data_IF_581270788411
#
_entry.id   IF_581270788411
#
_cell.length_a   1.000
_cell.length_b   1.000
_cell.length_c   1.000
_cell.angle_alpha   90.00
_cell.angle_beta   90.00
_cell.angle_gamma   90.00
#
_symmetry.space_group_name_H-M   'P 1'
#
loop_
_entity.id
_entity.type
_entity.pdbx_description
1 polymer ?
#
# COMPACT_ATOMS: atom_id res chain seq x y z
N UNK A 1 18.33 22.64 -2.39
CA UNK A 1 17.68 21.81 -3.23
C UNK A 1 17.60 20.46 -2.11
N UNK A 2 16.84 19.95 -1.38
CA UNK A 2 17.62 18.83 -0.86
C UNK A 2 16.76 17.49 -2.25
N UNK A 3 17.90 16.98 -2.35
CA UNK A 3 17.98 16.26 -3.66
C UNK A 3 16.39 14.98 -3.00
N UNK A 4 15.28 14.92 -4.24
CA UNK A 4 14.16 13.96 -3.39
C UNK A 4 14.80 12.60 -3.81
N UNK A 5 14.86 11.82 -2.37
CA UNK A 5 15.10 10.47 -2.13
C UNK A 5 14.53 9.50 -3.36
N UNK A 6 15.06 8.90 -4.20
CA UNK A 6 14.78 8.08 -5.34
C UNK A 6 14.10 6.90 -5.59
N UNK A 7 13.29 6.76 -4.31
CA UNK A 7 12.62 5.74 -3.68
C UNK A 7 11.39 5.82 -3.71
N UNK A 8 10.94 4.33 -3.80
CA UNK A 8 8.67 4.39 -3.54
C UNK A 8 8.58 4.95 -2.46
N UNK A 9 7.29 5.75 -2.19
CA UNK A 9 6.95 6.58 -1.47
C UNK A 9 5.40 6.18 -0.77
N UNK A 10 5.21 5.89 0.92
CA UNK A 10 3.80 6.70 1.23
C UNK A 10 3.42 7.56 0.95
N UNK A 11 2.33 8.23 0.48
CA UNK A 11 1.77 9.04 0.28
C UNK A 11 0.37 9.17 1.36
N UNK A 12 -0.02 10.43 2.15
CA UNK A 12 -1.09 10.84 2.63
C UNK A 12 -1.82 11.19 2.09
N UNK A 13 -3.34 10.55 1.61
CA UNK A 13 -4.37 11.10 1.11
C UNK A 13 -5.57 11.43 1.78
N UNK A 14 -6.04 12.60 1.65
CA UNK A 14 -7.42 13.37 2.48
C UNK A 14 -8.29 12.85 1.43
N UNK A 15 -9.52 12.19 2.08
CA UNK A 15 -10.86 11.82 1.34
C UNK A 15 -11.51 13.59 1.62
N UNK A 16 -12.56 13.32 0.84
CA UNK A 16 -13.97 14.03 0.97
C UNK A 16 -14.62 14.41 2.50
N UNK A 17 -14.90 13.17 2.86
CA UNK A 17 -15.79 12.49 4.32
C UNK A 17 -14.55 12.67 5.49
N UNK A 18 -13.62 13.99 5.48
CA UNK A 18 -12.46 13.71 6.20
C UNK A 18 -11.60 12.51 6.63
N UNK A 19 -11.89 11.34 5.88
CA UNK A 19 -11.43 10.11 5.92
C UNK A 19 -9.66 10.53 5.64
N UNK A 20 -8.93 9.49 6.14
CA UNK A 20 -7.24 9.54 5.71
C UNK A 20 -7.31 8.04 5.19
N UNK A 21 -6.70 8.29 3.98
CA UNK A 21 -6.36 6.87 2.86
C UNK A 21 -4.90 7.36 2.90
N UNK A 22 -4.35 6.12 2.17
CA UNK A 22 -2.60 6.39 1.64
C UNK A 22 -2.64 5.98 -0.14
N UNK A 23 -1.74 6.21 -0.27
CA UNK A 23 -1.15 6.07 -2.00
C UNK A 23 0.47 5.72 -1.52
N UNK A 24 0.70 4.40 -2.52
CA UNK A 24 1.99 4.58 -3.00
C UNK A 24 2.33 4.73 -4.37
N UNK A 25 3.48 5.63 -4.19
CA UNK A 25 4.40 5.99 -5.58
C UNK A 25 5.26 5.40 -6.05
N UNK A 26 5.86 4.87 -6.75
CA UNK A 26 7.34 4.62 -7.29
C UNK A 26 8.21 5.42 -7.30
N UNK A 27 9.43 5.04 -7.48
CA UNK A 27 10.26 6.31 -7.87
C UNK A 27 10.26 6.86 -9.02
N UNK A 28 9.88 6.89 -10.11
CA UNK A 28 9.55 7.10 -11.51
C UNK A 28 8.41 7.91 -11.06
N UNK A 29 7.62 8.71 -10.05
CA UNK A 29 6.56 9.08 -9.62
C UNK A 29 5.37 8.60 -10.10
N UNK A 30 5.04 7.48 -10.93
CA UNK A 30 3.81 6.71 -10.85
C UNK A 30 3.58 6.34 -9.75
N UNK A 31 1.80 6.05 -9.28
CA UNK A 31 1.14 5.71 -8.34
C UNK A 31 1.12 4.39 -8.86
N UNK A 32 1.29 3.37 -7.92
CA UNK A 32 1.04 2.00 -7.81
C UNK A 32 -0.38 1.36 -7.41
N UNK A 33 -0.33 1.33 -6.28
CA UNK A 33 -1.45 1.05 -5.27
C UNK A 33 -2.04 2.09 -4.82
N UNK A 34 -3.28 1.73 -4.06
CA UNK A 34 -4.07 2.79 -3.38
C UNK A 34 -4.78 2.06 -2.09
N UNK A 35 -4.98 2.80 -0.53
CA UNK A 35 -5.11 1.80 0.49
C UNK A 35 -6.64 1.44 0.30
N UNK A 36 -7.44 0.18 0.16
CA UNK A 36 -8.18 0.04 0.07
C UNK A 36 -9.61 0.55 0.90
N UNK A 37 -9.01 0.85 2.23
CA UNK A 37 -10.21 1.97 2.74
C UNK A 37 -9.21 2.94 3.50
N UNK A 38 -10.55 3.75 3.89
CA UNK A 38 -10.51 5.40 4.86
C UNK A 38 -10.04 4.74 6.12
N UNK A 39 -9.21 5.92 6.45
CA UNK A 39 -9.09 5.77 8.39
C UNK A 39 -9.44 7.19 8.93
N UNK A 40 -9.77 6.87 9.87
CA UNK A 40 -10.58 8.10 10.76
C UNK A 40 -9.51 9.40 11.18
N UNK A 41 -8.20 9.09 11.33
CA UNK A 41 -7.33 10.30 10.89
C UNK A 41 -6.04 9.83 10.66
N UNK A 42 -4.71 10.51 10.88
CA UNK A 42 -3.41 10.15 10.54
C UNK A 42 -2.89 9.24 11.46
N UNK A 43 -3.38 9.27 13.18
CA UNK A 43 -2.68 8.42 14.21
C UNK A 43 -2.88 6.59 13.83
N UNK A 44 -4.37 6.63 13.10
CA UNK A 44 -5.39 5.03 12.81
C UNK A 44 -4.13 4.67 11.10
N UNK A 45 -4.03 5.51 10.37
CA UNK A 45 -3.35 5.70 9.17
C UNK A 45 -2.21 4.90 9.41
N UNK A 46 -1.52 6.42 10.51
CA UNK A 46 0.07 5.42 10.83
C UNK A 46 0.03 4.09 11.33
N UNK A 47 -0.90 3.51 12.10
CA UNK A 47 -0.27 2.18 13.08
C UNK A 47 -0.90 1.12 11.40
N UNK A 48 -1.82 1.72 10.93
CA UNK A 48 -2.42 0.66 9.44
C UNK A 48 -1.28 0.37 8.67
N UNK A 49 -0.34 1.52 8.54
CA UNK A 49 0.47 1.11 7.46
C UNK A 49 2.31 0.56 8.03
N UNK A 50 2.19 0.97 9.54
CA UNK A 50 3.05 0.04 10.53
C UNK A 50 2.90 -1.31 10.34
N UNK A 51 1.77 -1.86 10.73
CA UNK A 51 1.16 -3.11 10.66
C UNK A 51 1.52 -3.53 8.94
N UNK A 52 1.31 -3.44 8.13
CA UNK A 52 1.31 -3.17 6.58
C UNK A 52 2.55 -3.51 6.36
N UNK A 53 3.88 -3.04 6.81
CA UNK A 53 5.33 -3.11 6.96
C UNK A 53 5.72 -4.16 7.25
N UNK A 54 5.08 -4.39 8.42
CA UNK A 54 5.44 -5.75 9.73
C UNK A 54 5.16 -7.10 8.89
N UNK A 55 4.13 -6.75 8.25
CA UNK A 55 3.17 -8.52 7.66
C UNK A 55 3.23 -8.48 6.49
N UNK A 56 3.86 -7.32 5.75
CA UNK A 56 3.93 -7.61 4.25
C UNK A 56 4.22 -8.88 3.82
N UNK A 57 5.29 -10.17 4.26
CA UNK A 57 5.92 -10.81 4.41
C UNK A 57 4.53 -11.91 4.06
N UNK A 58 3.48 -11.71 4.55
CA UNK A 58 2.00 -12.53 4.53
C UNK A 58 0.83 -12.36 3.64
N UNK A 59 1.36 -11.24 2.68
CA UNK A 59 0.20 -10.58 1.60
C UNK A 59 0.06 -11.07 0.77
N UNK A 60 -1.35 -11.35 0.54
CA UNK A 60 -1.46 -12.30 -0.75
C UNK A 60 -2.37 -11.23 -1.65
N UNK A 61 -2.06 -11.47 -2.98
CA UNK A 61 -2.54 -10.41 -4.03
C UNK A 61 -3.30 -11.63 -4.84
N UNK A 62 -4.50 -10.89 -5.74
CA UNK A 62 -5.23 -11.70 -6.25
C UNK A 62 -5.24 -10.92 -7.77
N UNK A 63 -5.24 -11.09 -8.57
CA UNK A 63 -5.61 -10.36 -9.92
C UNK A 63 -6.98 -10.88 -10.26
N UNK A 64 -7.85 -9.50 -10.86
CA UNK A 64 -9.29 -9.99 -11.33
C UNK A 64 -9.22 -8.82 -12.12
N UNK A 65 -10.77 -9.03 -12.77
CA UNK A 65 -11.66 -8.13 -13.84
C UNK A 65 -12.40 -7.25 -13.57
N UNK A 66 -12.26 -5.93 -13.41
CA UNK A 66 -13.15 -5.06 -12.94
C UNK A 66 -14.53 -5.13 -14.07
N UNK A 67 -15.64 -4.49 -13.47
CA UNK A 67 -16.91 -4.51 -14.34
C UNK A 67 -16.26 -3.52 -16.11
N UNK A 68 -15.27 -3.04 -15.89
CA UNK A 68 -14.90 -1.96 -16.84
C UNK A 68 -13.90 -3.26 -18.20
N UNK A 69 -13.97 -4.10 -17.68
CA UNK A 69 -13.35 -5.02 -17.98
C UNK A 69 -11.80 -4.89 -18.34
N UNK A 70 -11.04 -4.48 -17.60
CA UNK A 70 -9.92 -3.93 -16.96
C UNK A 70 -9.27 -4.69 -15.74
N UNK A 71 -7.64 -5.04 -15.79
CA UNK A 71 -7.25 -6.01 -14.99
C UNK A 71 -6.56 -5.26 -13.78
N UNK A 72 -7.14 -5.88 -12.56
CA UNK A 72 -6.88 -5.18 -11.67
C UNK A 72 -6.70 -5.70 -10.33
N UNK A 73 -5.38 -5.38 -9.40
CA UNK A 73 -4.95 -6.38 -8.60
C UNK A 73 -5.57 -5.71 -7.15
N UNK A 74 -6.05 -6.76 -5.97
CA UNK A 74 -5.83 -6.45 -4.92
C UNK A 74 -5.04 -7.30 -4.16
N UNK A 75 -4.80 -6.56 -2.97
CA UNK A 75 -4.02 -7.21 -2.09
C UNK A 75 -4.83 -7.08 -0.49
N UNK A 76 -4.35 -8.61 0.21
CA UNK A 76 -5.15 -9.03 1.39
C UNK A 76 -4.09 -9.43 2.13
N UNK A 77 -4.38 -9.05 3.57
CA UNK A 77 -3.76 -9.77 5.01
C UNK A 77 -4.48 -10.89 4.97
N UNK A 78 -3.79 -12.57 4.88
CA UNK A 78 -4.75 -13.34 6.23
C UNK A 78 -5.04 -13.04 7.18
N UNK A 79 -6.24 -13.54 7.57
CA UNK A 79 -7.49 -13.56 8.88
C UNK A 79 -6.45 -13.72 9.93
N UNK A 80 -5.13 -14.54 9.67
CA UNK A 80 -4.37 -14.48 11.19
C UNK A 80 -2.89 -13.69 11.34
N UNK A 81 -3.55 -12.50 11.85
CA UNK A 81 -2.95 -11.41 12.43
C UNK A 81 -3.21 -10.79 13.52
N UNK A 82 -3.18 -10.81 14.73
CA UNK A 82 -3.69 -9.98 15.46
C UNK A 82 -4.44 -9.10 16.08
N UNK A 83 -5.50 -8.96 14.53
CA UNK A 83 -6.59 -8.23 15.04
C UNK A 83 -7.89 -9.03 15.46
N UNK A 84 -8.25 -8.19 16.59
CA UNK A 84 -10.13 -9.08 17.07
C UNK A 84 -11.17 -8.47 15.39
N UNK A 85 -11.44 -9.63 15.20
CA UNK A 85 -12.66 -9.14 14.69
C UNK A 85 -12.39 -9.54 13.19
N UNK A 86 -11.35 -10.29 12.79
CA UNK A 86 -11.16 -10.37 11.31
C UNK A 86 -11.33 -11.90 10.76
N UNK A 87 -12.53 -12.26 10.90
CA UNK A 87 -12.96 -13.51 9.97
C UNK A 87 -13.12 -13.70 8.38
N UNK A 88 -13.08 -12.26 7.92
CA UNK A 88 -12.73 -12.09 6.79
C UNK A 88 -11.71 -11.63 5.86
N UNK A 89 -10.80 -11.99 5.05
CA UNK A 89 -9.72 -11.46 4.84
C UNK A 89 -9.92 -10.15 4.18
N UNK A 90 -10.15 -8.95 4.28
CA UNK A 90 -10.67 -7.65 3.75
C UNK A 90 -9.26 -7.08 2.87
N UNK A 91 -9.57 -6.83 1.33
CA UNK A 91 -8.67 -5.87 0.88
C UNK A 91 -7.72 -4.81 2.02
N UNK A 92 -6.44 -4.77 1.48
CA UNK A 92 -6.09 -3.61 2.18
C UNK A 92 -5.49 -2.18 1.08
N UNK A 93 -4.96 -2.96 0.13
CA UNK A 93 -4.69 -2.49 -1.09
C UNK A 93 -5.25 -2.44 -2.33
N UNK A 94 -5.23 -1.43 -3.04
CA UNK A 94 -5.99 -1.99 -4.87
C UNK A 94 -4.79 -1.50 -5.60
N UNK A 95 -4.71 -2.04 -6.85
CA UNK A 95 -3.80 -0.92 -7.80
C UNK A 95 -4.47 0.11 -7.92
N UNK A 96 -3.47 1.29 -8.17
CA UNK A 96 -4.16 2.43 -8.37
C UNK A 96 -4.83 3.31 -10.04
N UNK A 97 -4.91 2.16 -11.15
CA UNK A 97 -5.63 1.84 -12.36
C UNK A 97 -5.83 0.48 -12.50
N UNK A 98 -6.82 0.53 -13.57
CA UNK A 98 -6.62 -0.66 -13.89
C UNK A 98 -5.90 -0.61 -15.08
N UNK A 99 -6.06 -2.02 -16.14
CA UNK A 99 -4.26 -2.39 -17.22
C UNK A 99 -5.12 -3.27 -17.98
N UNK A 100 -4.97 -3.01 -19.10
CA UNK A 100 -5.38 -3.73 -20.58
C UNK A 100 -5.06 -4.96 -20.25
N UNK A 101 -3.77 -5.39 -19.42
CA UNK A 101 -3.15 -6.99 -20.13
C UNK A 101 -3.24 -7.49 -18.67
N UNK A 102 -3.53 -8.82 -18.24
CA UNK A 102 -3.24 -9.31 -17.20
C UNK A 102 -1.78 -9.22 -16.53
N UNK A 103 -0.92 -9.49 -17.51
CA UNK A 103 0.89 -9.50 -17.80
C UNK A 103 1.14 -8.04 -16.83
N UNK A 104 0.69 -6.97 -17.48
CA UNK A 104 1.10 -6.00 -16.79
C UNK A 104 0.14 -5.67 -15.44
N UNK A 105 -0.66 -6.13 -15.39
CA UNK A 105 -1.42 -6.07 -13.83
C UNK A 105 -0.22 -7.08 -13.11
N UNK A 106 -0.11 -8.47 -13.46
CA UNK A 106 1.22 -8.79 -12.13
C UNK A 106 1.85 -8.33 -12.04
N UNK A 107 2.71 -8.00 -13.33
CA UNK A 107 4.03 -6.49 -12.82
C UNK A 107 3.65 -5.25 -11.93
N UNK A 108 1.96 -5.27 -12.20
CA UNK A 108 1.85 -4.22 -11.02
C UNK A 108 2.25 -4.54 -9.72
N UNK A 109 1.91 -6.01 -10.08
CA UNK A 109 1.70 -6.38 -8.46
C UNK A 109 3.12 -6.80 -7.77
N UNK A 110 4.34 -6.80 -8.73
CA UNK A 110 5.31 -7.39 -8.29
C UNK A 110 6.14 -5.85 -8.25
N UNK A 111 5.53 -5.13 -8.94
CA UNK A 111 6.32 -3.39 -8.36
C UNK A 111 5.75 -3.08 -7.16
N UNK A 112 4.68 -3.25 -6.40
CA UNK A 112 4.08 -3.27 -5.27
C UNK A 112 4.70 -3.66 -4.37
N UNK A 113 5.15 -5.07 -4.31
CA UNK A 113 5.84 -6.03 -3.37
C UNK A 113 7.42 -5.25 -3.34
N UNK A 114 7.75 -5.08 -4.06
CA UNK A 114 9.23 -4.76 -4.62
C UNK A 114 9.29 -3.00 -3.17
N UNK A 115 8.56 -2.53 -3.76
CA UNK A 115 8.12 -1.32 -3.28
C UNK A 115 8.13 -1.13 -1.65
N UNK A 116 7.07 -2.03 -1.17
CA UNK A 116 6.94 -2.69 0.08
C UNK A 116 8.43 -3.13 1.08
N UNK A 117 8.84 -3.91 0.38
CA UNK A 117 10.15 -4.24 0.28
C UNK A 117 11.39 -3.45 0.77
N UNK A 118 11.31 -2.07 -0.09
CA UNK A 118 12.48 -1.15 -0.37
C UNK A 118 12.06 -0.21 1.54
N UNK A 119 10.57 0.13 1.44
CA UNK A 119 10.10 1.13 2.13
C UNK A 119 10.68 0.02 3.68
N UNK A 120 10.23 -0.84 3.72
CA UNK A 120 10.35 -2.11 4.82
C UNK A 120 12.11 -2.10 5.18
N UNK A 121 13.12 -1.99 4.47
CA UNK A 121 14.49 -2.16 5.09
C UNK A 121 14.68 -0.58 4.93
N UNK A 122 14.16 0.82 4.33
CA UNK A 122 14.41 2.17 4.59
C UNK A 122 14.10 1.69 6.41
N UNK A 123 12.96 1.56 6.97
CA UNK A 123 12.36 1.66 8.57
C UNK A 123 13.73 0.99 9.06
N UNK A 124 14.07 -0.05 8.72
CA UNK A 124 15.44 -0.55 9.39
C UNK A 124 16.88 -0.11 9.83
N UNK A 125 16.71 0.91 8.76
CA UNK A 125 18.44 1.53 9.07
C UNK A 125 18.30 3.07 9.41
N UNK A 126 16.83 3.55 9.24
CA UNK A 126 16.38 4.94 10.29
C UNK A 126 16.27 4.41 11.51
N UNK A 127 16.93 4.38 12.60
CA UNK A 127 16.21 3.36 14.15
C UNK A 127 15.12 4.62 14.35
N UNK A 128 14.49 4.15 15.80
CA UNK A 128 13.29 4.12 16.11
C UNK A 128 13.57 6.47 16.72
N UNK A 129 14.01 7.22 16.44
CA UNK A 129 14.50 8.49 16.98
C UNK A 129 13.99 9.42 15.35
N UNK A 130 14.04 9.33 14.52
CA UNK A 130 13.65 9.84 13.00
C UNK A 130 12.67 9.76 13.02
N UNK A 131 11.89 10.77 13.30
CA UNK A 131 10.38 11.10 13.12
C UNK A 131 10.06 11.41 11.75
N UNK A 132 9.28 9.97 11.12
CA UNK A 132 8.53 10.44 9.64
C UNK A 132 8.34 11.60 9.82
N UNK A 133 9.11 13.17 8.59
CA UNK A 133 8.84 13.75 8.06
C UNK A 133 8.43 13.79 6.63
N UNK A 134 6.52 13.62 7.51
CA UNK A 134 5.49 13.46 6.20
C UNK A 134 5.34 15.03 4.90
#
# INVERSE_FOLDING_TARGET
MPAEARGPRLLTVHGADRGVGWAMRAANGRQLAVGARSYRGEAELSTAIRQLLIERAALRCTVGQSEARLWVWTAYLPPRSTRPGAEEAEPIARSARGYLRRDQCQGGVDSFLAALQALGRELRRTGPGDRWSW
#
